data_IF_136709178488
#
_entry.id   IF_136709178488
#
_cell.length_a   1.000
_cell.length_b   1.000
_cell.length_c   1.000
_cell.angle_alpha   90.00
_cell.angle_beta   90.00
_cell.angle_gamma   90.00
#
_symmetry.space_group_name_H-M   'P 1'
#
loop_
_entity.id
_entity.type
_entity.pdbx_description
1 polymer ?
#
# COMPACT_ATOMS: atom_id res chain seq x y z
N UNK A 1 -6.11 5.88 -5.36
CA UNK A 1 -4.45 5.32 -5.16
C UNK A 1 -4.71 4.82 -3.29
N UNK A 2 -4.16 4.10 -3.20
CA UNK A 2 -3.95 3.35 -1.83
C UNK A 2 -2.68 3.12 -1.20
N UNK A 3 -2.32 3.50 -0.06
CA UNK A 3 -0.78 3.42 0.72
C UNK A 3 -1.49 2.66 1.82
N UNK A 4 -0.59 1.47 2.04
CA UNK A 4 -1.02 0.64 3.43
C UNK A 4 0.00 -0.26 4.03
N UNK A 5 -0.58 -0.63 4.76
CA UNK A 5 0.94 -1.98 5.76
C UNK A 5 -0.17 -3.31 5.69
N UNK A 6 -0.53 -3.78 4.95
CA UNK A 6 -2.18 -4.47 5.16
C UNK A 6 -1.97 -5.37 6.52
N UNK A 7 -2.37 -5.36 7.29
CA UNK A 7 -3.58 -5.79 8.55
C UNK A 7 -4.76 -6.73 7.98
N UNK A 8 -5.71 -6.77 9.31
CA UNK A 8 -6.78 -7.29 9.12
C UNK A 8 -8.22 -6.64 8.39
N UNK A 9 -7.89 -5.47 8.74
CA UNK A 9 -8.79 -4.11 8.76
C UNK A 9 -7.94 -3.41 7.86
N UNK A 10 -6.85 -3.08 7.29
CA UNK A 10 -6.55 -2.78 5.86
C UNK A 10 -6.81 -3.87 4.50
N UNK A 11 -6.64 -5.24 5.01
CA UNK A 11 -7.29 -5.93 4.18
C UNK A 11 -8.74 -6.20 3.78
N UNK A 12 -9.42 -5.45 4.75
CA UNK A 12 -10.97 -5.29 4.81
C UNK A 12 -11.48 -3.86 3.70
N UNK A 13 -10.40 -3.27 3.83
CA UNK A 13 -10.65 -1.97 2.92
C UNK A 13 -10.33 -1.85 1.98
N UNK A 14 -9.13 -2.45 1.67
CA UNK A 14 -8.60 -2.75 -0.02
C UNK A 14 -9.81 -3.72 -0.33
N UNK A 15 -10.30 -4.63 0.10
CA UNK A 15 -11.16 -5.61 -0.69
C UNK A 15 -12.62 -4.85 -1.22
N UNK A 16 -12.51 -4.17 -0.29
CA UNK A 16 -13.46 -3.10 -0.40
C UNK A 16 -13.76 -2.26 -1.61
N UNK A 17 -12.40 -1.47 -1.41
CA UNK A 17 -11.99 -0.54 -2.51
C UNK A 17 -12.24 -1.19 -3.80
N UNK A 18 -11.22 -2.78 -4.10
CA UNK A 18 -11.53 -2.89 -5.36
C UNK A 18 -12.35 -3.39 -5.89
N UNK A 19 -13.45 -3.99 -5.16
CA UNK A 19 -14.73 -3.97 -5.51
C UNK A 19 -15.75 -3.37 -5.68
N UNK A 20 -15.49 -1.78 -5.47
CA UNK A 20 -16.77 -0.72 -5.25
C UNK A 20 -16.59 -0.55 -6.89
N UNK A 21 -17.89 -0.30 -7.50
CA UNK A 21 -17.71 -0.11 -8.66
C UNK A 21 -17.76 1.86 -9.09
N UNK A 22 -17.52 2.29 -7.92
CA UNK A 22 -17.28 3.63 -8.31
C UNK A 22 -16.21 4.40 -7.35
N UNK A 23 -15.41 3.16 -7.58
CA UNK A 23 -13.95 3.76 -7.15
C UNK A 23 -13.03 3.02 -8.15
N UNK A 24 -11.96 3.89 -9.11
CA UNK A 24 -10.92 3.59 -9.60
C UNK A 24 -9.94 3.32 -9.09
N UNK A 25 -9.30 2.57 -8.39
CA UNK A 25 -7.90 2.33 -7.61
C UNK A 25 -6.64 2.28 -8.73
N UNK A 26 -6.16 3.29 -9.02
CA UNK A 26 -4.83 3.57 -9.96
C UNK A 26 -3.82 2.93 -9.49
N UNK A 27 -3.76 2.55 -8.34
CA UNK A 27 -2.73 2.12 -7.83
C UNK A 27 -2.65 1.75 -6.17
N UNK A 28 -1.74 0.68 -6.09
CA UNK A 28 -1.13 0.82 -4.27
C UNK A 28 -0.18 0.73 -4.35
N UNK A 29 0.38 1.02 -2.41
CA UNK A 29 1.72 1.32 -2.32
C UNK A 29 1.43 0.59 -0.74
N UNK A 30 2.87 0.44 -0.76
CA UNK A 30 3.30 -0.70 0.97
C UNK A 30 4.20 -0.21 1.76
N UNK A 31 4.10 0.10 2.75
CA UNK A 31 5.48 0.50 3.71
C UNK A 31 5.03 -0.28 5.29
N UNK A 32 5.90 -0.36 5.85
CA UNK A 32 6.43 -1.12 6.86
C UNK A 32 5.58 -0.42 7.89
N UNK A 33 4.48 -1.36 8.85
CA UNK A 33 3.90 -1.03 10.01
C UNK A 33 3.29 -2.16 10.66
N UNK A 34 2.12 -2.60 10.55
CA UNK A 34 1.66 -3.82 11.17
C UNK A 34 2.73 -5.27 11.22
N UNK A 35 3.24 -5.23 10.04
CA UNK A 35 3.84 -5.93 9.65
C UNK A 35 5.38 -5.40 8.78
N UNK A 36 6.40 -5.98 8.55
CA UNK A 36 7.42 -5.76 7.56
C UNK A 36 6.86 -5.64 6.51
N UNK A 37 7.80 -4.51 5.67
CA UNK A 37 7.31 -4.75 4.29
C UNK A 37 7.57 -5.85 3.92
N UNK A 38 8.38 -6.40 3.41
CA UNK A 38 8.31 -7.69 2.66
C UNK A 38 6.93 -8.52 2.61
N UNK A 39 6.57 -8.75 4.14
CA UNK A 39 5.07 -8.81 4.08
C UNK A 39 3.79 -8.23 3.64
N UNK A 40 3.95 -7.20 4.34
CA UNK A 40 3.14 -6.07 3.56
C UNK A 40 2.91 -6.10 2.26
N UNK A 41 3.62 -6.02 1.89
CA UNK A 41 3.71 -6.38 0.02
C UNK A 41 3.10 -7.50 -0.27
N UNK A 42 3.75 -8.81 0.38
CA UNK A 42 3.12 -9.72 -0.13
C UNK A 42 1.30 -10.21 0.87
N UNK A 43 1.13 -9.38 1.54
CA UNK A 43 -0.36 -9.06 1.77
C UNK A 43 -1.03 -8.46 0.62
N UNK A 44 -0.76 -7.41 -0.11
CA UNK A 44 -1.22 -6.82 -1.06
C UNK A 44 -1.06 -7.06 -2.05
N UNK A 45 -0.08 -8.29 -2.52
CA UNK A 45 -0.18 -8.50 -3.91
C UNK A 45 -1.16 -10.04 -3.53
N UNK A 46 -1.27 -10.77 -2.20
CA UNK A 46 -2.54 -11.42 -1.93
C UNK A 46 -3.77 -11.14 -1.94
N UNK A 47 -3.88 -9.41 -1.80
CA UNK A 47 -5.28 -9.34 -1.79
C UNK A 47 -5.70 -8.85 -3.28
N UNK A 48 -4.80 -8.22 -4.21
CA UNK A 48 -4.80 -7.93 -5.38
C UNK A 48 -5.44 -9.36 -5.91
N UNK A 49 -4.70 -10.33 -6.04
CA UNK A 49 -4.89 -11.63 -6.58
C UNK A 49 -6.33 -12.20 -6.12
N UNK A 50 -6.80 -12.09 -4.48
CA UNK A 50 -7.91 -12.47 -4.29
C UNK A 50 -9.17 -11.89 -5.24
N UNK A 51 -8.95 -10.75 -5.49
CA UNK A 51 -10.05 -9.40 -5.82
C UNK A 51 -10.36 -9.76 -7.48
N UNK A 52 -9.35 -10.23 -7.91
CA UNK A 52 -8.87 -10.66 -9.22
C UNK A 52 -8.27 -9.41 -9.80
N UNK A 53 -7.78 -8.19 -9.06
CA UNK A 53 -7.34 -7.29 -9.62
C UNK A 53 -5.87 -7.16 -9.80
N UNK A 54 -5.28 -8.07 -10.27
CA UNK A 54 -3.77 -8.21 -10.48
C UNK A 54 -3.42 -7.18 -11.96
N UNK A 55 -4.46 -6.27 -12.38
CA UNK A 55 -4.38 -5.10 -12.92
C UNK A 55 -3.74 -3.94 -12.76
N UNK A 56 -3.81 -3.92 -11.06
CA UNK A 56 -3.68 -2.83 -10.35
C UNK A 56 -1.76 -2.52 -10.54
N UNK A 57 -1.21 -1.67 -10.78
CA UNK A 57 0.35 -1.59 -10.30
C UNK A 57 0.52 -1.76 -8.66
N UNK A 58 1.56 -2.53 -8.16
CA UNK A 58 1.57 -2.46 -6.95
C UNK A 58 3.23 -1.75 -6.79
N UNK A 59 3.50 -1.24 -6.00
CA UNK A 59 5.12 -0.64 -5.30
C UNK A 59 5.06 -0.64 -3.90
N UNK A 60 6.49 -1.15 -3.75
CA UNK A 60 6.87 -1.19 -2.21
C UNK A 60 7.85 -0.06 -2.11
N UNK A 61 7.59 0.54 -0.97
CA UNK A 61 7.99 1.97 -0.11
C UNK A 61 8.92 1.38 0.55
N UNK A 62 9.10 2.36 2.15
CA UNK A 62 9.91 2.41 3.10
C UNK A 62 9.60 1.32 3.88
N UNK A 63 11.41 0.70 4.28
CA UNK A 63 11.19 -0.60 5.25
C UNK A 63 10.98 0.05 6.69
N UNK A 64 10.81 0.90 7.13
CA UNK A 64 10.70 1.61 8.70
C UNK A 64 10.48 3.56 8.31
N UNK A 65 10.27 4.01 9.65
CA UNK A 65 9.74 5.26 9.80
C UNK A 65 11.09 6.01 9.26
N UNK A 66 11.40 7.07 9.19
CA UNK A 66 11.88 8.40 9.19
C UNK A 66 12.57 8.89 10.14
N UNK A 67 12.24 8.17 11.43
CA UNK A 67 12.96 8.60 12.97
C UNK A 67 12.13 7.40 13.58
N UNK A 68 13.22 7.13 14.62
CA UNK A 68 12.84 6.21 15.53
C UNK A 68 12.42 4.96 15.24
N UNK A 69 12.50 4.09 16.28
CA UNK A 69 12.11 2.66 16.25
C UNK A 69 11.29 1.74 15.21
N UNK A 70 11.03 1.31 14.42
CA UNK A 70 9.75 0.50 13.87
C UNK A 70 9.30 0.03 14.38
N UNK A 71 7.76 0.08 14.70
CA UNK A 71 6.97 -0.72 15.47
C UNK A 71 5.89 -1.36 15.13
N UNK A 72 6.03 -2.76 14.91
CA UNK A 72 4.96 -3.52 14.27
C UNK A 72 3.39 -3.82 15.46
N UNK A 73 2.56 -4.42 15.20
CA UNK A 73 1.10 -4.67 15.87
C UNK A 73 0.96 -6.20 15.49
N UNK A 74 1.08 -6.67 16.94
CA UNK A 74 0.70 -8.26 17.47
C UNK A 74 -0.25 -8.10 17.20
N UNK A 75 -1.60 -7.53 17.24
CA UNK A 75 -2.92 -7.00 16.73
C UNK A 75 -3.45 -8.32 15.67
N UNK A 76 -2.76 -8.29 14.48
CA UNK A 76 -3.05 -8.61 13.52
C UNK A 76 -2.60 -10.18 13.13
N UNK A 77 -1.63 -10.35 14.11
CA UNK A 77 -1.16 -12.02 13.89
C UNK A 77 0.21 -11.95 13.56
N UNK A 78 1.21 -12.63 13.35
CA UNK A 78 2.75 -12.28 12.65
C UNK A 78 2.48 -12.12 11.40
N UNK A 79 1.60 -12.58 10.59
CA UNK A 79 1.87 -12.73 9.31
C UNK A 79 0.71 -11.19 8.54
N UNK A 80 0.23 -10.40 9.88
CA UNK A 80 -1.01 -9.68 9.27
C UNK A 80 -1.78 -9.33 9.18
N UNK A 81 -2.38 -10.78 8.73
CA UNK A 81 -3.78 -11.59 8.09
C UNK A 81 -4.44 -12.51 9.11
N UNK A 82 -3.97 -12.90 10.44
CA UNK A 82 -4.41 -13.72 11.39
C UNK A 82 -4.17 -15.31 10.92
N UNK A 83 -3.17 -15.77 10.30
CA UNK A 83 -3.18 -16.82 10.01
C UNK A 83 -3.56 -16.94 8.21
N UNK A 84 -3.82 -16.31 7.47
CA UNK A 84 -4.50 -16.78 6.58
C UNK A 84 -3.59 -16.39 5.27
N UNK A 85 -3.35 -17.32 4.84
CA UNK A 85 -2.09 -17.75 4.03
C UNK A 85 -3.11 -17.38 2.36
N UNK A 86 -2.92 -15.95 1.95
CA UNK A 86 -2.89 -15.58 0.44
C UNK A 86 -2.22 -16.11 -1.07
N UNK A 87 -2.52 -16.42 -2.27
CA UNK A 87 -1.67 -16.92 -3.54
C UNK A 87 -1.56 -15.01 -3.40
N UNK A 88 -0.19 -15.32 -3.75
CA UNK A 88 0.74 -13.70 -4.71
C UNK A 88 1.23 -13.89 -5.85
N UNK A 89 1.81 -15.19 -6.26
CA UNK A 89 2.25 -15.65 -7.46
C UNK A 89 2.22 -14.76 -8.59
N UNK A 90 0.95 -13.84 -8.68
CA UNK A 90 0.38 -13.08 -9.82
C UNK A 90 0.68 -11.85 -9.87
N UNK A 91 1.41 -11.21 -8.50
CA UNK A 91 1.30 -9.45 -8.44
C UNK A 91 2.73 -9.58 -8.69
N UNK A 92 3.83 -8.89 -9.12
CA UNK A 92 4.92 -8.60 -9.39
C UNK A 92 5.17 -7.12 -8.55
N UNK A 93 5.35 -6.74 -7.11
CA UNK A 93 5.83 -5.25 -7.24
C UNK A 93 6.82 -4.74 -7.40
N UNK A 94 6.70 -3.18 -7.88
CA UNK A 94 7.60 -2.77 -8.33
C UNK A 94 8.49 -2.25 -6.76
N UNK A 95 9.72 -1.04 -7.00
CA UNK A 95 10.03 -0.08 -6.13
C UNK A 95 9.63 0.59 -5.90
N UNK A 96 9.83 1.66 -5.49
CA UNK A 96 9.55 3.14 -5.26
C UNK A 96 8.54 3.79 -5.24
N UNK A 97 7.93 3.60 -3.81
CA UNK A 97 6.57 4.37 -3.79
C UNK A 97 6.10 5.56 -4.01
N UNK A 98 7.29 5.89 -3.16
CA UNK A 98 7.18 7.53 -3.21
C UNK A 98 6.94 7.96 -4.49
N UNK A 99 7.82 7.76 -5.42
CA UNK A 99 8.13 8.16 -7.04
C UNK A 99 7.31 8.05 -7.65
N UNK A 100 6.92 6.66 -7.18
CA UNK A 100 5.38 6.35 -8.12
C UNK A 100 4.06 7.64 -7.65
N UNK A 101 4.08 7.47 -6.55
CA UNK A 101 2.62 8.57 -5.72
C UNK A 101 3.48 9.75 -6.41
N UNK A 102 3.98 10.00 -6.52
CA UNK A 102 4.11 11.59 -7.18
C UNK A 102 4.05 11.67 -8.85
N UNK A 103 4.34 10.57 -9.28
CA UNK A 103 4.63 10.55 -11.20
C UNK A 103 2.87 10.63 -11.69
N UNK A 104 2.45 9.51 -10.40
CA UNK A 104 0.84 9.15 -10.60
C UNK A 104 -0.06 10.52 -10.24
N UNK A 105 0.11 11.38 -9.25
CA UNK A 105 -0.24 12.31 -9.17
C UNK A 105 -0.29 13.60 -10.24
N UNK A 106 0.84 14.06 -10.47
CA UNK A 106 1.28 15.06 -11.66
C UNK A 106 1.09 14.39 -12.49
N UNK A 107 1.22 13.30 -13.39
CA UNK A 107 0.25 13.16 -14.45
C UNK A 107 -1.22 12.75 -14.01
N UNK A 108 -2.21 13.17 -13.13
CA UNK A 108 -3.42 13.21 -13.24
C UNK A 108 -3.61 14.54 -12.27
N UNK A 109 -3.57 15.79 -12.23
CA UNK A 109 -3.65 17.08 -11.04
C UNK A 109 -5.26 17.14 -11.28
N UNK A 110 -5.55 16.73 -9.98
CA UNK A 110 -6.55 17.43 -8.74
C UNK A 110 -7.40 16.02 -8.90
N UNK A 111 -7.53 14.74 -10.07
CA UNK A 111 -8.21 13.78 -10.39
C UNK A 111 -7.39 12.73 -9.25
N UNK A 112 -6.62 12.81 -8.31
CA UNK A 112 -6.04 11.67 -7.99
C UNK A 112 -6.08 11.96 -6.22
N UNK A 113 -6.74 11.22 -5.44
CA UNK A 113 -7.17 11.07 -4.25
C UNK A 113 -6.16 9.86 -3.70
N UNK A 114 -4.97 10.19 -2.87
CA UNK A 114 -4.06 9.77 -1.95
C UNK A 114 -4.81 9.00 -0.50
N UNK A 115 -5.08 8.03 -0.78
CA UNK A 115 -5.64 7.47 0.87
C UNK A 115 -4.90 6.81 1.40
N UNK A 116 -4.00 6.84 2.63
CA UNK A 116 -3.41 6.47 3.48
C UNK A 116 -3.68 5.73 4.44
N UNK A 117 -3.77 4.45 4.80
CA UNK A 117 -4.46 3.86 6.14
C UNK A 117 -3.12 3.05 6.60
N UNK A 118 -1.80 3.04 6.19
CA UNK A 118 -0.87 2.80 6.88
C UNK A 118 -0.18 3.69 7.61
N UNK A 119 1.18 4.16 8.12
CA UNK A 119 2.23 4.46 8.35
C UNK A 119 2.42 5.62 7.08
N UNK A 120 2.66 7.02 7.73
CA UNK A 120 2.98 8.00 6.59
C UNK A 120 4.08 8.30 5.75
N UNK A 121 4.78 7.24 5.64
CA UNK A 121 6.33 7.28 5.63
C UNK A 121 6.57 7.82 3.81
N UNK A 122 5.85 6.84 3.18
CA UNK A 122 6.01 6.85 1.63
C UNK A 122 4.95 8.17 1.51
N UNK A 123 4.28 8.98 1.57
CA UNK A 123 3.53 10.02 1.10
C UNK A 123 4.85 11.04 2.35
N UNK A 124 5.65 11.05 3.25
CA UNK A 124 6.55 12.17 3.25
C UNK A 124 7.44 12.23 2.79
N UNK A 125 8.11 10.92 2.01
CA UNK A 125 9.06 11.05 0.98
C UNK A 125 8.74 11.13 -0.39
N UNK A 126 6.93 11.02 -0.56
CA UNK A 126 6.99 11.84 -1.86
C UNK A 126 6.70 13.24 -1.68
N UNK A 127 6.20 14.13 -0.51
CA UNK A 127 6.34 15.60 0.14
C UNK A 127 7.77 15.91 -0.24
N UNK A 128 9.11 15.24 -0.12
CA UNK A 128 10.14 15.54 -0.40
C UNK A 128 10.92 15.56 -1.51
N UNK A 129 9.88 14.77 -2.15
CA UNK A 129 10.99 14.20 -4.10
C UNK A 129 10.22 15.65 -4.73
N UNK A 130 8.62 15.63 -4.31
CA UNK A 130 7.73 16.92 -4.85
C UNK A 130 7.17 17.60 -3.61
N UNK A 131 7.89 18.94 -2.46
CA UNK A 131 6.97 19.67 -2.34
C UNK A 131 5.67 20.01 -2.83
N UNK A 132 5.26 20.43 -4.27
CA UNK A 132 4.58 20.44 -4.78
C UNK A 132 3.02 19.90 -4.77
N UNK A 133 2.98 18.47 -4.01
CA UNK A 133 2.45 17.88 -4.15
C UNK A 133 0.69 17.69 -3.86
N UNK A 134 0.90 18.78 -2.87
CA UNK A 134 -0.57 18.85 -2.62
C UNK A 134 -1.20 19.84 -2.55
#
# INVERSE_FOLDING_TARGET
>A
MIDTDPGIDDAIALLLALQCPDLDVVGITTVAGNVGLEQATRNAAGLLQLAERTDIPLHYGAAGPLSGPSRSSAAHGLDGLGGVALPHDRVEAAPDAARFIVDTVNANPGEVTLVTIGPLTNLALALELDPGLA
#
